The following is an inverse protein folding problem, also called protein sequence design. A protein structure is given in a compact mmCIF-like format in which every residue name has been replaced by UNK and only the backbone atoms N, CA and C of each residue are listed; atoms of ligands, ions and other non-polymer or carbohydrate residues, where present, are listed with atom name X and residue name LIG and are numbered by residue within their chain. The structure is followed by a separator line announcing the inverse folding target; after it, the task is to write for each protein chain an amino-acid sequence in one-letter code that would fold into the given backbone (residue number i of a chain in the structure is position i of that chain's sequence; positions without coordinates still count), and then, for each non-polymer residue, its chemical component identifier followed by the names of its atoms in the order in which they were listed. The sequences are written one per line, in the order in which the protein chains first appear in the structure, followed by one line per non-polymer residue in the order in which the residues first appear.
data_IF_696808792639
#
_entry.id   IF_696808792639
#
_cell.length_a   1.000
_cell.length_b   1.000
_cell.length_c   1.000
_cell.angle_alpha   90.00
_cell.angle_beta   90.00
_cell.angle_gamma   90.00
#
_symmetry.space_group_name_H-M   'P 1'
#
loop_
_entity.id
_entity.type
_entity.pdbx_description
1 polymer ?
#
# COMPACT_ATOMS: atom_id res chain seq x y z
N UNK A 1 16.37 -24.87 -11.47
CA UNK A 1 14.52 -23.86 -11.76
C UNK A 1 14.76 -22.28 -11.86
N UNK A 2 14.11 -21.65 -11.98
CA UNK A 2 14.10 -19.95 -12.39
C UNK A 2 13.93 -19.30 -10.84
N UNK A 3 14.28 -18.64 -10.93
CA UNK A 3 14.87 -17.41 -9.47
C UNK A 3 13.72 -16.32 -9.20
N UNK A 4 12.88 -16.10 -10.43
CA UNK A 4 11.77 -15.16 -10.53
C UNK A 4 10.87 -15.19 -9.18
N UNK A 5 10.25 -16.44 -9.26
CA UNK A 5 9.30 -16.73 -8.03
C UNK A 5 9.56 -16.26 -6.95
N UNK A 6 10.83 -16.40 -6.24
CA UNK A 6 11.20 -16.22 -4.87
C UNK A 6 11.61 -14.76 -4.91
N UNK A 7 12.53 -14.00 -6.11
CA UNK A 7 12.18 -12.55 -5.72
C UNK A 7 11.36 -11.86 -6.17
N UNK A 8 10.22 -12.51 -6.85
CA UNK A 8 8.87 -11.84 -6.64
C UNK A 8 8.52 -11.44 -5.60
N UNK A 9 8.10 -12.89 -4.46
CA UNK A 9 7.63 -12.97 -3.10
C UNK A 9 8.43 -12.06 -2.21
N UNK A 10 9.96 -11.72 -1.87
CA UNK A 10 10.92 -10.90 -1.38
C UNK A 10 10.65 -9.43 -1.99
N UNK A 11 10.18 -9.22 -3.50
CA UNK A 11 9.64 -7.61 -3.35
C UNK A 11 8.30 -7.37 -2.80
N UNK A 12 7.64 -8.66 -2.92
CA UNK A 12 5.96 -8.52 -1.96
C UNK A 12 5.66 -7.99 -0.49
N UNK A 13 6.86 -9.24 -0.34
CA UNK A 13 7.15 -9.15 1.29
C UNK A 13 7.61 -7.86 1.87
N UNK A 14 9.06 -6.89 1.30
CA UNK A 14 9.36 -5.93 1.95
C UNK A 14 8.42 -5.03 1.29
N UNK A 15 7.92 -4.95 0.05
CA UNK A 15 7.07 -3.72 -0.29
C UNK A 15 6.31 -3.37 0.40
N UNK A 16 5.45 -4.34 1.16
CA UNK A 16 4.02 -4.52 2.10
C UNK A 16 4.40 -4.68 3.84
N UNK A 17 5.93 -4.59 4.15
CA UNK A 17 6.33 -4.87 4.85
C UNK A 17 6.52 -2.91 5.80
N UNK A 18 7.27 -2.28 4.72
CA UNK A 18 7.24 -1.14 5.02
C UNK A 18 6.44 -0.66 5.23
N UNK A 19 5.70 -0.11 4.40
CA UNK A 19 4.20 0.45 5.10
C UNK A 19 3.14 -0.27 6.33
N UNK A 20 3.24 -1.37 6.62
CA UNK A 20 3.09 -1.97 7.78
C UNK A 20 3.42 -1.78 9.17
N UNK A 21 4.60 -1.44 9.19
CA UNK A 21 5.94 -1.44 10.18
C UNK A 21 5.93 0.19 10.25
N UNK A 22 5.27 0.63 9.20
CA UNK A 22 5.54 2.32 8.70
C UNK A 22 6.38 2.51 9.18
N UNK A 23 7.15 2.59 8.39
CA UNK A 23 9.35 2.58 8.54
C UNK A 23 9.53 3.53 7.75
N UNK A 24 10.53 4.64 8.34
CA UNK A 24 10.74 5.94 7.86
C UNK A 24 9.12 6.59 7.10
N UNK A 25 7.91 6.07 8.10
CA UNK A 25 6.84 6.87 7.89
C UNK A 25 5.91 6.39 6.42
N UNK A 26 6.62 5.24 6.03
CA UNK A 26 6.05 4.62 4.78
C UNK A 26 4.36 4.77 4.57
N UNK A 27 3.92 4.79 5.81
CA UNK A 27 2.27 4.81 5.59
C UNK A 27 1.90 6.17 5.49
N UNK A 28 2.34 6.87 6.48
CA UNK A 28 2.08 8.25 5.92
C UNK A 28 2.49 9.03 4.51
N UNK A 29 3.48 8.70 4.29
CA UNK A 29 3.88 8.71 2.91
C UNK A 29 3.32 8.67 1.59
N UNK A 30 2.57 6.95 1.84
CA UNK A 30 1.38 6.64 0.94
C UNK A 30 0.45 7.22 1.21
N UNK A 31 -0.18 7.82 2.22
CA UNK A 31 -1.60 8.78 2.25
C UNK A 31 -1.22 10.40 2.03
N UNK A 32 -0.12 10.88 2.60
CA UNK A 32 0.15 12.11 1.91
C UNK A 32 0.74 12.63 0.18
N UNK A 33 0.60 11.26 -0.36
CA UNK A 33 1.23 11.59 -1.68
C UNK A 33 0.70 10.50 -2.56
N UNK A 34 -0.01 9.64 -2.46
CA UNK A 34 -0.73 8.97 -3.19
C UNK A 34 -2.48 9.04 -2.99
N UNK A 35 -2.45 9.16 -1.80
CA UNK A 35 -4.54 9.12 -1.56
C UNK A 35 -4.57 10.91 -1.20
N UNK A 36 -3.64 12.15 -1.14
CA UNK A 36 -3.91 13.19 -0.73
C UNK A 36 -4.70 13.80 -2.13
N UNK A 37 -6.20 14.59 -2.02
CA UNK A 37 -6.96 14.85 -3.17
C UNK A 37 -5.86 16.53 -3.60
N UNK A 38 -4.95 17.12 -2.63
CA UNK A 38 -4.24 18.08 -2.92
C UNK A 38 -3.27 17.94 -4.74
N UNK A 39 -2.89 16.79 -4.81
CA UNK A 39 -2.37 16.48 -5.96
C UNK A 39 -3.07 15.66 -6.86
N UNK A 40 -4.66 15.49 -6.51
CA UNK A 40 -5.42 14.96 -7.25
C UNK A 40 -5.82 15.90 -8.46
N UNK A 41 -5.70 15.15 -9.81
CA UNK A 41 -6.62 15.88 -11.15
C UNK A 41 -7.36 16.37 -11.24
N UNK A 42 -7.64 17.64 -12.01
CA UNK A 42 -8.56 18.92 -11.73
C UNK A 42 -9.94 17.86 -12.18
N UNK A 43 -10.25 16.82 -13.05
CA UNK A 43 -11.27 15.73 -13.18
C UNK A 43 -11.54 14.90 -12.09
N UNK A 44 -10.74 15.04 -11.12
CA UNK A 44 -11.37 14.10 -9.88
C UNK A 44 -11.98 14.92 -9.25
N UNK A 45 -11.44 16.39 -8.91
CA UNK A 45 -11.80 17.13 -7.97
C UNK A 45 -13.56 18.19 -8.29
N UNK A 46 -13.83 17.75 -9.71
CA UNK A 46 -14.90 17.84 -10.36
C UNK A 46 -15.53 16.68 -9.94
N UNK A 47 -15.13 15.77 -9.94
CA UNK A 47 -15.91 14.53 -9.69
C UNK A 47 -16.65 14.32 -8.00
N UNK A 48 -15.96 15.15 -7.00
CA UNK A 48 -16.02 14.97 -5.53
C UNK A 48 -16.91 16.32 -5.26
N UNK A 49 -16.99 17.03 -6.76
CA UNK A 49 -17.67 19.24 -6.48
C UNK A 49 -19.18 17.89 -6.77
N UNK A 50 -19.39 17.01 -7.39
CA UNK A 50 -20.62 16.38 -8.17
C UNK A 50 -21.62 15.59 -7.26
N UNK A 51 -20.54 15.12 -6.05
CA UNK A 51 -20.70 14.44 -5.08
C UNK A 51 -20.98 14.88 -3.92
N UNK A 52 -21.05 16.11 -3.60
CA UNK A 52 -21.39 17.21 -2.25
C UNK A 52 -20.42 17.61 -1.78
N UNK A 53 -19.46 16.85 -1.74
CA UNK A 53 -17.97 17.09 -1.18
C UNK A 53 -17.47 18.47 -1.42
N UNK A 54 -17.77 19.55 -0.34
CA UNK A 54 -17.45 20.45 -0.52
C UNK A 54 -15.92 20.98 -0.42
N UNK A 55 -15.51 20.27 0.81
CA UNK A 55 -13.99 20.63 0.67
C UNK A 55 -13.03 18.87 0.94
N UNK A 56 -12.98 18.65 0.03
CA UNK A 56 -12.24 17.19 0.33
C UNK A 56 -10.93 17.19 0.95
N UNK A 57 -10.07 18.17 1.24
CA UNK A 57 -8.98 18.37 1.70
C UNK A 57 -9.43 18.14 3.19
N UNK A 58 -10.30 18.86 3.83
CA UNK A 58 -10.50 18.96 5.16
C UNK A 58 -11.66 17.60 5.11
N UNK A 59 -12.10 16.72 4.76
CA UNK A 59 -12.35 15.25 4.91
C UNK A 59 -11.44 14.31 4.92
N UNK A 60 -10.31 14.52 3.89
CA UNK A 60 -8.91 13.98 4.01
C UNK A 60 -8.06 14.03 5.44
N UNK A 61 -8.07 15.12 5.64
CA UNK A 61 -7.11 15.54 7.15
C UNK A 61 -8.30 14.46 8.55
N UNK A 62 -9.00 14.76 8.25
CA UNK A 62 -10.65 13.95 9.27
C UNK A 62 -10.15 12.93 9.33
N UNK A 63 -10.02 11.81 7.91
CA UNK A 63 -9.98 10.71 7.48
C UNK A 63 -8.68 10.15 7.70
N UNK A 64 -7.21 10.75 7.74
CA UNK A 64 -5.62 10.67 7.43
C UNK A 64 -5.72 9.66 8.60
N UNK A 65 -5.81 9.77 9.35
CA UNK A 65 -5.38 8.68 11.03
C UNK A 65 -6.23 7.01 10.68
N UNK A 66 -7.20 7.02 9.56
CA UNK A 66 -7.69 6.07 9.55
C UNK A 66 -7.45 5.42 8.30
N UNK A 67 -6.94 6.32 7.09
CA UNK A 67 -6.83 5.83 6.32
C UNK A 67 -4.90 5.27 6.73
N UNK A 68 -4.18 5.73 7.45
CA UNK A 68 -2.90 5.14 7.77
C UNK A 68 -3.17 4.21 7.97
N UNK A 69 -4.32 3.74 9.18
CA UNK A 69 -4.18 2.36 9.43
C UNK A 69 -4.44 1.55 9.09
N UNK A 70 -5.81 1.67 7.67
CA UNK A 70 -5.88 0.71 6.60
C UNK A 70 -4.75 0.46 5.85
N UNK A 71 -3.41 1.91 5.25
CA UNK A 71 -2.56 1.45 4.49
C UNK A 71 -1.28 0.88 5.38
N UNK A 72 -1.52 -0.01 6.72
CA UNK A 72 -0.50 -0.61 7.27
C UNK A 72 -1.14 -1.64 7.05
N UNK A 73 -2.30 -1.98 7.66
CA UNK A 73 -2.78 -3.02 7.17
C UNK A 73 -2.73 -4.17 5.98
N UNK A 74 -3.03 -3.04 5.06
CA UNK A 74 -2.99 -3.90 3.66
C UNK A 74 -1.52 -4.24 3.45
N UNK A 75 -0.61 -3.18 4.07
CA UNK A 75 0.72 -3.51 3.69
C UNK A 75 1.18 -4.64 4.95
N UNK A 76 0.21 -4.98 5.87
CA UNK A 76 0.83 -6.79 6.35
C UNK A 76 0.09 -8.09 5.49
N UNK A 77 -1.15 -7.55 5.13
CA UNK A 77 -1.48 -8.65 4.01
C UNK A 77 -0.94 -8.80 2.93
N UNK A 78 0.20 -7.76 2.04
CA UNK A 78 1.03 -7.90 0.82
C UNK A 78 2.15 -8.49 1.23
N UNK A 79 2.73 -8.03 2.75
CA UNK A 79 3.65 -8.89 2.91
C UNK A 79 3.22 -10.72 3.80
N UNK A 80 2.41 -10.64 3.89
CA UNK A 80 2.05 -11.86 4.25
C UNK A 80 2.40 -13.19 2.81
N UNK A 81 1.35 -12.72 2.46
CA UNK A 81 1.42 -13.19 0.63
C UNK A 81 2.51 -13.17 -0.18
N UNK A 82 3.43 -12.02 0.31
CA UNK A 82 4.98 -11.72 -0.14
C UNK A 82 5.30 -13.58 0.15
N UNK A 83 5.53 -13.57 1.90
CA UNK A 83 6.75 -14.58 2.69
C UNK A 83 6.10 -15.44 2.08
N UNK A 84 4.20 -15.87 1.75
CA UNK A 84 4.15 -17.37 1.24
C UNK A 84 4.40 -17.69 -0.04
N UNK A 85 4.42 -16.57 -0.88
CA UNK A 85 5.15 -16.88 -2.44
C UNK A 85 6.55 -17.42 -2.01
N UNK A 86 7.14 -16.57 -1.36
CA UNK A 86 9.19 -16.80 -1.36
C UNK A 86 8.79 -18.08 -0.28
N UNK A 87 8.58 -18.54 0.68
CA UNK A 87 8.49 -19.81 1.07
C UNK A 87 8.56 -21.08 0.49
N UNK A 88 6.65 -20.74 -0.39
CA UNK A 88 6.81 -22.27 -1.54
C UNK A 88 7.78 -22.36 -2.44
N UNK A 89 7.68 -21.07 -3.16
CA UNK A 89 9.31 -21.20 -4.02
C UNK A 89 10.14 -21.58 -4.02
N UNK A 90 10.76 -20.85 -3.30
CA UNK A 90 12.45 -21.43 -2.21
C UNK A 90 12.05 -23.13 -2.07
N UNK A 91 11.04 -23.42 -0.81
CA UNK A 91 10.62 -24.69 -1.24
C UNK A 91 11.05 -25.69 -2.40
N UNK A 92 10.32 -25.18 -3.25
CA UNK A 92 10.18 -26.17 -4.69
C UNK A 92 11.55 -25.84 -5.61
N UNK A 93 12.25 -24.41 -5.05
CA UNK A 93 13.29 -24.55 -6.09
C UNK A 93 14.73 -25.28 -5.26
N UNK A 94 14.56 -26.03 -3.80
CA UNK A 94 15.46 -26.57 -3.04
C UNK A 94 15.11 -28.12 -3.50
N UNK A 95 13.74 -28.58 -3.77
CA UNK A 95 13.36 -29.69 -3.49
C UNK A 95 13.79 -30.16 -5.11
N UNK A 96 13.74 -29.23 -6.33
CA UNK A 96 13.41 -29.99 -7.67
C UNK A 96 14.75 -29.53 -8.45
#
# INVERSE_FOLDING_TARGET
MSLIPPLLGGALFLAGLAPATDHRGAARWVVEVLLNPAYAEPGLLRRYARRGVEHPQMDFYRDALRQRQLVRVWGGLVSALGLLVLTVSTVFLVLG
#
